data_IF_528359949167
#
_entry.id   IF_528359949167
#
_cell.length_a   1.000
_cell.length_b   1.000
_cell.length_c   1.000
_cell.angle_alpha   90.00
_cell.angle_beta   90.00
_cell.angle_gamma   90.00
#
_symmetry.space_group_name_H-M   'P 1'
#
loop_
_entity.id
_entity.type
_entity.pdbx_description
1 polymer ?
#
# COMPACT_ATOMS: atom_id res chain seq x y z
N UNK A 1 32.44 2.04 -37.89
CA UNK A 1 31.22 3.10 -39.12
C UNK A 1 30.24 1.84 -39.91
N UNK A 2 28.94 1.96 -39.30
CA UNK A 2 27.95 2.06 -40.24
C UNK A 2 28.15 2.15 -41.46
N UNK A 3 28.11 0.85 -42.45
CA UNK A 3 27.73 1.13 -43.79
C UNK A 3 26.32 1.68 -44.34
N UNK A 4 25.26 2.50 -43.77
CA UNK A 4 24.30 2.44 -44.28
C UNK A 4 23.72 3.22 -45.02
N UNK A 5 22.81 3.35 -45.94
CA UNK A 5 22.81 3.93 -46.62
C UNK A 5 22.00 5.39 -46.16
N UNK A 6 21.64 6.20 -46.86
CA UNK A 6 20.33 7.33 -46.27
C UNK A 6 19.47 7.01 -47.04
N UNK A 7 18.54 6.26 -45.78
CA UNK A 7 17.29 6.10 -45.88
C UNK A 7 17.07 4.71 -44.79
N UNK A 8 17.98 4.27 -44.05
CA UNK A 8 17.79 3.05 -43.67
C UNK A 8 18.22 2.92 -42.46
N UNK A 9 16.93 2.73 -41.33
CA UNK A 9 16.92 3.24 -39.77
C UNK A 9 16.57 1.79 -38.86
N UNK A 10 17.14 1.62 -37.83
CA UNK A 10 17.20 0.28 -37.39
C UNK A 10 16.31 -0.02 -36.70
N UNK A 11 15.65 1.16 -36.35
CA UNK A 11 14.09 0.59 -35.74
C UNK A 11 13.16 1.96 -35.89
N UNK A 12 11.63 1.65 -35.08
CA UNK A 12 10.93 2.94 -34.78
C UNK A 12 10.47 2.76 -33.53
N UNK A 13 10.42 3.81 -32.84
CA UNK A 13 9.83 4.21 -31.13
C UNK A 13 8.52 4.60 -30.88
N UNK A 14 7.96 3.89 -30.68
CA UNK A 14 6.78 4.20 -30.51
C UNK A 14 6.07 4.57 -29.10
N UNK A 15 5.50 5.41 -29.05
CA UNK A 15 5.75 6.21 -27.34
C UNK A 15 3.93 5.67 -26.86
N UNK A 16 3.74 5.29 -25.70
CA UNK A 16 2.67 5.17 -25.46
C UNK A 16 2.44 6.21 -23.82
N UNK A 17 1.13 6.26 -24.09
CA UNK A 17 0.76 7.00 -23.04
C UNK A 17 0.72 6.19 -21.46
N UNK A 18 0.68 4.93 -21.67
CA UNK A 18 0.23 3.85 -20.75
C UNK A 18 1.36 2.79 -21.12
N UNK A 19 1.97 2.26 -20.43
CA UNK A 19 3.14 1.43 -20.42
C UNK A 19 2.57 -0.05 -20.01
N UNK A 20 1.35 -0.34 -19.43
CA UNK A 20 0.17 -1.72 -19.06
C UNK A 20 0.28 -2.05 -20.39
N UNK A 21 -0.29 -1.45 -21.55
CA UNK A 21 -0.97 -1.13 -23.23
C UNK A 21 0.64 -2.12 -23.78
N UNK A 22 1.45 -1.72 -23.34
CA UNK A 22 2.74 -2.06 -24.64
C UNK A 22 2.52 -3.30 -24.93
N UNK A 23 1.93 -4.37 -24.26
CA UNK A 23 2.38 -5.68 -24.42
C UNK A 23 1.41 -6.01 -25.54
N UNK A 24 0.23 -5.65 -25.54
CA UNK A 24 -1.15 -5.89 -26.12
C UNK A 24 -0.52 -5.17 -27.33
N UNK A 25 -0.15 -3.90 -27.29
CA UNK A 25 -0.01 -3.25 -28.48
C UNK A 25 1.16 -3.70 -29.38
N UNK A 26 2.37 -4.49 -28.98
CA UNK A 26 3.07 -5.14 -29.47
C UNK A 26 2.73 -6.16 -30.65
N UNK A 27 1.61 -6.91 -29.51
CA UNK A 27 0.89 -7.92 -30.25
C UNK A 27 0.38 -7.52 -31.29
N UNK A 28 -0.97 -6.22 -31.36
CA UNK A 28 -1.40 -5.87 -32.32
C UNK A 28 -0.66 -5.39 -33.88
N UNK A 29 0.18 -4.22 -32.93
CA UNK A 29 1.32 -4.20 -34.49
C UNK A 29 1.74 -5.72 -34.85
N UNK A 30 2.43 -6.58 -34.48
CA UNK A 30 2.94 -7.35 -34.95
C UNK A 30 1.85 -8.38 -35.58
N UNK A 31 0.56 -8.50 -35.78
CA UNK A 31 -0.65 -8.87 -36.51
C UNK A 31 -1.23 -8.09 -37.42
N UNK A 32 -0.36 -6.77 -37.46
CA UNK A 32 -0.68 -5.94 -38.68
C UNK A 32 -0.11 -6.04 -39.24
N UNK A 33 1.57 -6.19 -38.73
CA UNK A 33 2.73 -7.00 -39.91
C UNK A 33 2.46 -7.72 -40.54
N UNK A 34 2.51 -8.72 -39.95
CA UNK A 34 1.40 -9.96 -40.63
C UNK A 34 0.90 -10.43 -41.86
N UNK A 35 -0.29 -8.90 -41.47
CA UNK A 35 -1.30 -8.91 -42.72
C UNK A 35 -0.56 -7.90 -43.67
N UNK A 36 0.26 -6.95 -43.56
CA UNK A 36 0.59 -6.13 -44.67
C UNK A 36 1.66 -7.17 -45.41
N UNK A 37 1.16 -6.76 -46.80
CA UNK A 37 2.11 -7.71 -47.94
C UNK A 37 2.92 -6.68 -48.55
N UNK A 38 3.62 -6.14 -47.57
CA UNK A 38 4.59 -4.81 -47.97
C UNK A 38 5.67 -5.63 -47.75
N UNK A 39 6.91 -5.90 -48.55
CA UNK A 39 8.27 -6.13 -48.74
C UNK A 39 9.24 -5.76 -47.73
N UNK A 40 8.92 -4.36 -47.32
CA UNK A 40 9.60 -3.35 -46.36
C UNK A 40 9.36 -3.94 -44.81
N UNK A 41 8.33 -4.69 -44.76
CA UNK A 41 8.31 -5.65 -43.31
C UNK A 41 8.60 -6.51 -43.34
N UNK A 42 9.03 -7.20 -43.88
CA UNK A 42 9.83 -8.35 -43.66
C UNK A 42 10.84 -8.38 -42.54
N UNK A 43 10.90 -9.27 -41.78
CA UNK A 43 11.77 -9.29 -40.71
C UNK A 43 11.50 -8.25 -39.66
N UNK A 44 10.74 -7.17 -40.01
CA UNK A 44 10.09 -6.07 -38.69
C UNK A 44 9.40 -6.76 -37.70
N UNK A 45 9.75 -6.49 -36.29
CA UNK A 45 9.40 -7.02 -35.15
C UNK A 45 8.90 -6.07 -34.55
N UNK A 46 7.33 -5.90 -33.65
CA UNK A 46 7.32 -4.63 -32.70
C UNK A 46 7.75 -5.50 -31.09
N UNK A 47 8.65 -5.10 -30.82
CA UNK A 47 8.89 -5.51 -28.85
C UNK A 47 8.68 -4.77 -28.39
N UNK A 48 8.21 -5.02 -27.19
CA UNK A 48 7.35 -4.36 -26.00
C UNK A 48 8.53 -3.76 -25.47
N UNK A 49 8.52 -2.72 -24.42
CA UNK A 49 9.62 -1.84 -23.56
C UNK A 49 9.60 -3.24 -22.30
N UNK A 50 8.80 -4.17 -21.91
CA UNK A 50 9.07 -5.25 -20.92
C UNK A 50 9.58 -6.46 -21.30
N UNK A 51 9.88 -6.52 -22.99
CA UNK A 51 10.41 -7.90 -23.16
C UNK A 51 11.80 -7.45 -23.79
N UNK A 52 12.04 -5.94 -24.16
CA UNK A 52 13.32 -5.37 -24.21
C UNK A 52 13.95 -5.59 -23.18
N UNK A 53 13.58 -4.89 -22.16
CA UNK A 53 14.62 -4.86 -21.05
C UNK A 53 13.88 -5.44 -19.67
N UNK A 54 14.17 -6.62 -19.65
CA UNK A 54 13.25 -7.51 -18.83
C UNK A 54 13.72 -7.91 -16.99
N UNK A 55 15.13 -7.01 -17.21
CA UNK A 55 15.82 -7.36 -15.69
C UNK A 55 15.23 -5.91 -15.05
N UNK A 56 14.44 -4.70 -15.72
CA UNK A 56 14.31 -3.81 -15.13
C UNK A 56 12.93 -3.90 -14.72
N UNK A 57 12.38 -4.01 -15.63
CA UNK A 57 10.64 -4.84 -15.22
C UNK A 57 10.67 -5.66 -13.48
N UNK A 58 11.83 -6.36 -13.81
CA UNK A 58 11.35 -7.70 -12.68
C UNK A 58 12.02 -6.92 -11.33
N UNK A 59 13.10 -6.10 -11.85
CA UNK A 59 13.38 -5.62 -10.15
C UNK A 59 12.32 -4.26 -9.91
N UNK A 60 11.60 -3.81 -10.55
CA UNK A 60 10.14 -2.89 -10.25
C UNK A 60 9.65 -3.97 -9.39
N UNK A 61 9.14 -4.69 -10.26
CA UNK A 61 7.90 -5.85 -9.09
C UNK A 61 7.95 -6.68 -8.22
N UNK A 62 9.99 -7.08 -7.80
CA UNK A 62 10.45 -6.98 -6.73
C UNK A 62 10.23 -5.81 -5.79
N UNK A 63 10.33 -4.18 -6.21
CA UNK A 63 10.13 -3.55 -5.27
C UNK A 63 8.30 -3.47 -4.42
N UNK A 64 8.23 -3.55 -5.59
CA UNK A 64 6.47 -3.69 -5.43
C UNK A 64 6.23 -4.69 -4.43
N UNK A 65 6.51 -6.04 -4.39
CA UNK A 65 6.24 -7.01 -3.15
C UNK A 65 7.24 -6.81 -2.46
N UNK A 66 8.30 -6.22 -2.22
CA UNK A 66 8.76 -6.10 -1.13
C UNK A 66 8.04 -4.87 -0.14
N UNK A 67 7.58 -3.75 -1.13
CA UNK A 67 6.80 -2.84 0.00
C UNK A 67 5.42 -3.48 0.42
N UNK A 68 4.76 -4.35 -0.09
CA UNK A 68 3.59 -4.84 -0.16
C UNK A 68 3.71 -5.78 0.92
N UNK A 69 5.28 -6.67 1.12
CA UNK A 69 5.50 -7.17 2.62
C UNK A 69 5.58 -6.16 3.59
N UNK A 70 6.44 -5.49 3.40
CA UNK A 70 6.74 -4.08 4.55
C UNK A 70 5.45 -3.99 5.37
N UNK A 71 4.19 -3.35 4.57
CA UNK A 71 3.55 -2.60 4.66
C UNK A 71 2.73 -3.81 5.35
N UNK A 72 2.27 -4.96 4.54
CA UNK A 72 1.31 -6.15 6.15
C UNK A 72 1.96 -6.36 7.36
N UNK A 73 3.36 -6.51 7.29
CA UNK A 73 4.50 -6.05 8.56
C UNK A 73 3.85 -5.29 9.43
N UNK A 74 3.88 -3.79 8.96
CA UNK A 74 3.82 -2.89 9.83
C UNK A 74 2.09 -3.00 10.41
N UNK A 75 1.18 -3.20 9.32
CA UNK A 75 -0.07 -2.72 9.76
C UNK A 75 -0.51 -4.50 10.81
N UNK A 76 0.39 -5.49 10.95
CA UNK A 76 0.55 -6.60 11.71
C UNK A 76 1.19 -6.24 13.03
N UNK A 77 2.05 -5.24 13.36
CA UNK A 77 3.08 -4.69 14.20
C UNK A 77 1.44 -3.76 14.90
N UNK A 78 0.87 -2.67 14.42
CA UNK A 78 -0.21 -2.01 14.32
C UNK A 78 -1.25 -2.89 14.94
N UNK A 79 -1.21 -3.68 14.65
CA UNK A 79 -2.80 -4.76 15.45
C UNK A 79 -2.21 -5.10 16.59
N UNK A 80 -1.36 -5.66 16.64
CA UNK A 80 -1.38 -6.13 17.99
C UNK A 80 -0.54 -5.27 19.29
N UNK A 81 -0.04 -4.57 18.45
CA UNK A 81 0.20 -3.06 19.58
C UNK A 81 -1.49 -2.60 20.39
N UNK A 82 -2.14 -2.59 19.13
CA UNK A 82 -3.78 -1.45 19.37
C UNK A 82 -4.46 -2.88 20.63
N UNK A 83 -4.19 -4.23 19.85
CA UNK A 83 -4.95 -5.54 20.68
C UNK A 83 -4.63 -5.41 22.28
N UNK A 84 -3.11 -5.25 22.37
CA UNK A 84 -2.61 -5.27 23.48
C UNK A 84 -2.77 -4.08 24.69
N UNK A 85 -3.33 -3.08 23.82
CA UNK A 85 -3.23 -1.47 24.87
C UNK A 85 -4.70 -2.22 24.95
N UNK A 86 -5.36 -2.15 24.29
CA UNK A 86 -7.39 -2.37 24.27
C UNK A 86 -7.62 -3.64 25.37
N UNK A 87 -6.57 -4.59 25.34
CA UNK A 87 -6.76 -5.85 26.16
C UNK A 87 -6.15 -5.07 27.86
N UNK A 88 -5.39 -4.29 27.97
CA UNK A 88 -4.93 -3.51 29.00
C UNK A 88 -5.99 -2.49 30.21
N UNK A 89 -6.75 -2.34 28.44
CA UNK A 89 -7.67 -0.87 28.71
C UNK A 89 -9.14 -1.67 29.38
N UNK A 90 -8.98 -2.64 29.23
CA UNK A 90 -10.28 -3.67 29.56
C UNK A 90 -10.11 -3.87 30.52
N UNK A 91 -9.00 -4.43 31.17
CA UNK A 91 -8.59 -5.23 32.41
C UNK A 91 -8.62 -4.41 33.52
N UNK A 92 -7.81 -2.95 33.06
CA UNK A 92 -7.96 -1.72 34.02
C UNK A 92 -9.40 -1.28 34.52
N UNK A 93 -10.45 -1.40 33.51
CA UNK A 93 -11.78 -1.23 33.40
C UNK A 93 -12.42 -2.22 34.12
N UNK A 94 -12.44 -3.07 34.07
CA UNK A 94 -12.94 -4.60 35.02
C UNK A 94 -13.94 -4.46 35.70
N UNK A 95 -13.73 -3.84 36.42
CA UNK A 95 -14.64 -3.45 37.34
C UNK A 95 -16.17 -2.32 37.15
N UNK A 96 -15.95 -1.65 36.15
CA UNK A 96 -16.32 -0.89 35.53
C UNK A 96 -17.38 -1.31 34.94
N UNK A 97 -16.71 -2.21 33.92
CA UNK A 97 -17.53 -3.37 32.95
C UNK A 97 -18.58 -4.21 33.73
N UNK A 98 -18.45 -4.69 34.74
CA UNK A 98 -19.35 -5.81 35.68
C UNK A 98 -20.21 -4.77 35.52
N UNK A 99 -20.10 -3.56 36.72
CA UNK A 99 -21.13 -2.50 37.02
C UNK A 99 -22.14 -2.55 36.19
N UNK A 100 -21.77 -2.05 34.82
CA UNK A 100 -22.46 -1.57 33.61
C UNK A 100 -23.42 -2.90 33.27
N UNK A 101 -22.67 -4.19 33.36
CA UNK A 101 -23.75 -5.32 32.73
C UNK A 101 -24.74 -5.64 34.36
N UNK A 102 -24.29 -5.52 35.45
CA UNK A 102 -25.36 -5.55 36.86
C UNK A 102 -26.27 -4.55 36.50
N UNK A 103 -26.03 -3.28 36.00
CA UNK A 103 -27.38 -2.43 35.64
C UNK A 103 -27.85 -3.09 34.30
N UNK A 104 -27.82 -4.06 33.66
CA UNK A 104 -28.50 -4.74 32.47
C UNK A 104 -27.72 -4.31 31.32
N UNK A 105 -26.54 -3.73 31.13
CA UNK A 105 -25.86 -2.85 29.82
C UNK A 105 -26.03 -4.68 29.11
N UNK A 106 -26.41 -4.28 28.14
CA UNK A 106 -25.97 -5.25 26.65
C UNK A 106 -24.40 -5.30 26.54
N UNK A 107 -23.81 -6.38 26.09
CA UNK A 107 -22.42 -6.91 25.94
C UNK A 107 -21.76 -6.04 24.71
N UNK A 108 -23.00 -5.59 23.83
CA UNK A 108 -22.87 -5.22 22.16
C UNK A 108 -22.80 -3.74 22.07
N UNK A 109 -23.51 -2.80 23.20
CA UNK A 109 -23.07 -1.65 23.64
C UNK A 109 -21.85 -1.36 24.48
N UNK A 110 -21.10 -2.35 25.33
CA UNK A 110 -20.21 -2.12 26.15
C UNK A 110 -18.84 -2.38 25.18
N UNK A 111 -19.29 -3.69 23.79
CA UNK A 111 -17.86 -3.53 23.16
C UNK A 111 -17.91 -2.45 22.08
N UNK A 112 -18.51 -1.62 21.46
CA UNK A 112 -19.05 -0.46 21.14
C UNK A 112 -18.36 0.83 21.82
N UNK A 113 -18.40 1.04 23.10
CA UNK A 113 -17.79 2.18 23.77
C UNK A 113 -16.01 1.63 23.84
N UNK A 114 -15.67 0.74 23.35
CA UNK A 114 -14.10 0.15 23.62
C UNK A 114 -13.93 0.17 21.70
N UNK A 115 -14.59 -0.06 21.11
CA UNK A 115 -14.55 0.06 19.49
C UNK A 115 -14.14 1.32 19.23
N UNK A 116 -15.40 2.00 19.73
CA UNK A 116 -15.20 3.68 19.75
C UNK A 116 -14.12 4.30 20.40
N UNK A 117 -13.74 3.96 21.03
CA UNK A 117 -11.86 4.87 21.51
C UNK A 117 -10.72 4.03 20.86
N UNK A 118 -10.63 2.56 20.44
CA UNK A 118 -9.73 2.27 19.40
C UNK A 118 -9.85 3.14 18.25
N UNK A 119 -11.43 3.39 18.01
CA UNK A 119 -11.30 4.01 16.44
C UNK A 119 -10.71 5.59 16.68
N UNK A 120 -11.02 6.25 17.81
CA UNK A 120 -10.21 7.58 17.74
C UNK A 120 -8.77 7.51 18.03
N UNK A 121 -8.45 6.47 18.37
CA UNK A 121 -7.08 6.57 18.64
C UNK A 121 -6.30 6.22 17.49
N UNK A 122 -6.85 5.83 16.75
CA UNK A 122 -5.73 5.09 15.23
C UNK A 122 -6.44 6.38 14.32
N UNK A 123 -7.78 7.05 14.70
CA UNK A 123 -7.86 8.27 13.79
C UNK A 123 -6.72 8.89 14.10
N UNK A 124 -6.47 9.77 15.19
CA UNK A 124 -5.18 10.50 15.63
C UNK A 124 -4.04 9.91 15.12
N UNK A 125 -3.61 9.04 15.53
CA UNK A 125 -2.45 8.11 14.77
C UNK A 125 -2.42 8.03 13.12
N UNK A 126 -3.43 8.08 12.33
CA UNK A 126 -3.26 8.42 11.27
C UNK A 126 -3.08 9.79 10.90
N UNK A 127 -3.79 10.97 11.78
CA UNK A 127 -3.60 12.22 10.99
C UNK A 127 -2.12 12.74 11.59
N UNK A 128 -1.84 12.09 12.52
CA UNK A 128 -0.29 12.75 13.24
C UNK A 128 0.10 12.11 11.96
N UNK A 129 0.33 10.71 11.15
CA UNK A 129 1.78 9.86 10.63
C UNK A 129 1.31 10.25 9.26
N UNK A 130 0.09 10.99 9.33
CA UNK A 130 -0.12 11.80 7.51
C UNK A 130 -0.06 13.23 7.58
N UNK A 131 0.64 13.77 8.41
CA UNK A 131 1.09 15.33 8.74
C UNK A 131 2.66 14.77 8.56
N UNK A 132 3.00 13.85 9.56
CA UNK A 132 4.71 13.76 9.32
C UNK A 132 5.07 13.14 8.01
N UNK A 133 4.57 11.92 7.16
CA UNK A 133 4.76 11.81 6.09
C UNK A 133 4.42 13.10 4.92
N UNK A 134 3.42 13.75 5.19
CA UNK A 134 3.44 14.72 4.02
C UNK A 134 4.62 15.59 3.99
N UNK A 135 4.66 16.26 5.60
CA UNK A 135 6.08 16.94 5.45
C UNK A 135 7.28 16.29 4.88
N UNK A 136 7.39 14.83 5.44
CA UNK A 136 8.89 14.64 4.78
C UNK A 136 8.80 14.41 3.26
N UNK A 137 7.45 14.41 2.50
CA UNK A 137 7.48 13.79 1.13
C UNK A 137 7.43 15.55 0.64
N UNK A 138 7.05 16.68 1.16
CA UNK A 138 7.13 17.72 0.56
C UNK A 138 8.66 18.29 1.14
N UNK A 139 9.64 18.17 1.90
CA UNK A 139 10.81 18.14 1.91
C UNK A 139 11.23 17.71 0.88
N UNK A 140 11.18 16.51 0.60
CA UNK A 140 12.29 15.81 -0.35
C UNK A 140 11.96 16.24 -1.34
N UNK A 141 10.39 16.72 -1.53
CA UNK A 141 10.11 17.08 -3.26
C UNK A 141 10.58 18.80 -3.41
N UNK A 142 10.65 19.77 -2.57
CA UNK A 142 11.35 21.15 -2.42
C UNK A 142 13.03 21.11 -2.37
N UNK A 143 13.32 20.28 -0.93
CA UNK A 143 15.21 20.51 -0.86
C UNK A 143 15.81 19.15 -1.65
N UNK A 144 15.67 18.17 -2.32
CA UNK A 144 16.24 17.07 -2.58
C UNK A 144 17.34 16.44 -1.23
N UNK A 145 16.68 16.25 -0.63
CA UNK A 145 17.42 15.89 0.55
C UNK A 145 18.83 14.63 0.31
N UNK A 146 17.34 13.11 -0.74
CA UNK A 146 17.64 12.05 -1.05
C UNK A 146 18.43 11.77 -2.56
N UNK A 147 19.53 12.27 -2.45
CA UNK A 147 20.15 12.11 -4.00
C UNK A 147 20.55 10.01 -4.01
N UNK A 148 20.04 10.19 -5.20
CA UNK A 148 20.82 8.81 -5.70
C UNK A 148 22.26 9.28 -6.64
N UNK A 149 23.06 8.16 -6.76
CA UNK A 149 24.20 8.23 -6.96
C UNK A 149 23.78 7.78 -8.47
N UNK A 150 24.25 9.03 -9.24
CA UNK A 150 23.71 8.39 -10.98
C UNK A 150 24.51 7.07 -11.86
N UNK A 151 25.35 6.70 -11.02
CA UNK A 151 26.67 5.75 -11.43
C UNK A 151 25.55 4.46 -11.62
N UNK A 152 24.89 4.14 -10.17
CA UNK A 152 23.79 2.72 -9.95
C UNK A 152 22.67 3.34 -10.32
N UNK A 153 22.10 4.22 -10.64
CA UNK A 153 20.44 4.53 -10.58
C UNK A 153 20.71 5.62 -12.17
N UNK A 154 19.55 5.45 -12.96
CA UNK A 154 19.26 5.92 -14.14
C UNK A 154 18.87 7.40 -13.33
N UNK A 155 18.45 7.88 -12.40
CA UNK A 155 18.30 8.95 -11.43
C UNK A 155 18.93 9.18 -10.70
N UNK A 156 18.92 11.22 -10.79
CA UNK A 156 19.47 11.93 -9.85
C UNK A 156 18.94 11.60 -8.48
N UNK A 157 18.03 11.83 -8.75
CA UNK A 157 17.18 12.44 -7.58
C UNK A 157 16.13 11.44 -6.74
N UNK A 158 15.53 10.87 -5.64
CA UNK A 158 14.08 10.27 -5.65
C UNK A 158 13.16 10.91 -6.10
N UNK A 159 11.91 10.41 -7.30
CA UNK A 159 10.96 11.28 -7.55
C UNK A 159 9.82 10.55 -6.39
N UNK A 160 9.45 11.91 -5.93
CA UNK A 160 7.86 11.97 -5.31
C UNK A 160 7.20 11.98 -5.80
N UNK A 161 6.47 10.86 -6.63
CA UNK A 161 4.95 10.78 -7.07
C UNK A 161 3.86 10.61 -5.95
N UNK A 162 2.95 11.61 -5.43
CA UNK A 162 1.99 11.69 -4.72
C UNK A 162 0.89 11.65 -5.28
N UNK A 163 0.26 10.66 -5.34
CA UNK A 163 -1.27 10.58 -5.55
C UNK A 163 -2.24 10.42 -4.48
N UNK A 164 -3.27 11.41 -4.26
CA UNK A 164 -4.12 11.69 -3.23
C UNK A 164 -4.87 10.22 -2.79
N UNK A 165 -5.47 9.71 -4.03
CA UNK A 165 -6.72 8.78 -4.36
C UNK A 165 -6.00 7.53 -3.49
N UNK A 166 -4.43 7.17 -3.84
CA UNK A 166 -3.98 6.20 -3.33
C UNK A 166 -3.66 6.44 -2.26
N UNK A 167 -3.30 7.39 -1.86
CA UNK A 167 -2.93 7.87 -0.26
C UNK A 167 -4.01 7.41 0.84
N UNK A 168 -5.03 8.05 0.43
CA UNK A 168 -6.67 7.92 0.86
C UNK A 168 -6.85 6.50 1.21
N UNK A 169 -6.63 5.77 0.36
CA UNK A 169 -7.26 4.20 -0.18
C UNK A 169 -6.39 3.40 1.16
N UNK A 170 -4.85 3.69 0.93
CA UNK A 170 -3.94 2.98 2.17
C UNK A 170 -4.46 3.23 3.24
N UNK A 171 -4.86 4.60 3.68
CA UNK A 171 -5.39 5.08 5.13
C UNK A 171 -6.48 4.20 5.29
N UNK A 172 -7.94 4.40 4.41
CA UNK A 172 -9.15 4.12 4.69
C UNK A 172 -8.65 1.96 5.19
N UNK A 173 -7.79 1.69 4.06
CA UNK A 173 -7.58 -0.01 4.13
C UNK A 173 -7.08 -0.28 5.44
N UNK A 174 -5.86 0.81 6.18
CA UNK A 174 -4.96 -0.02 7.23
C UNK A 174 -6.27 0.75 8.14
N UNK A 175 -6.84 1.70 8.44
CA UNK A 175 -7.99 1.82 9.39
C UNK A 175 -9.19 0.42 9.17
N UNK A 176 -9.09 0.37 8.31
CA UNK A 176 -10.02 -0.58 8.15
C UNK A 176 -9.90 -1.82 8.49
N UNK A 177 -8.77 -2.04 8.20
CA UNK A 177 -7.75 -3.83 8.77
C UNK A 177 -7.67 -4.11 10.29
N UNK A 178 -7.22 -2.89 10.81
CA UNK A 178 -7.00 -2.37 12.18
C UNK A 178 -8.40 -2.42 12.84
N UNK A 179 -9.32 -1.93 12.99
CA UNK A 179 -10.48 -2.01 13.05
C UNK A 179 -11.10 -3.46 13.30
N UNK A 180 -11.01 -4.20 11.93
CA UNK A 180 -11.90 -5.37 11.92
C UNK A 180 -11.00 -6.31 12.52
N UNK A 181 -10.09 -6.31 12.78
CA UNK A 181 -9.05 -7.27 13.59
C UNK A 181 -9.17 -7.01 15.41
N UNK A 182 -9.49 -5.66 15.36
CA UNK A 182 -9.64 -5.46 16.77
C UNK A 182 -11.32 -6.13 17.18
N UNK A 183 -11.96 -6.14 16.61
CA UNK A 183 -13.13 -6.79 16.41
C UNK A 183 -13.23 -8.37 17.34
N UNK A 184 -11.62 -9.13 17.14
CA UNK A 184 -11.72 -10.43 17.89
C UNK A 184 -11.30 -10.17 18.85
N UNK A 185 -10.29 -9.28 20.01
CA UNK A 185 -9.81 -9.17 21.38
C UNK A 185 -11.22 -8.07 21.94
N UNK A 186 -11.89 -7.10 21.03
CA UNK A 186 -13.27 -6.83 21.42
C UNK A 186 -14.34 -7.63 22.13
N UNK A 187 -14.66 -8.79 21.37
CA UNK A 187 -15.33 -9.95 21.90
C UNK A 187 -15.08 -10.73 22.83
N UNK A 188 -13.63 -10.65 23.55
CA UNK A 188 -13.12 -11.08 24.55
C UNK A 188 -13.94 -10.44 25.96
N UNK A 189 -13.84 -9.44 25.98
CA UNK A 189 -14.76 -8.10 26.86
C UNK A 189 -15.88 -8.87 27.08
N UNK A 190 -16.83 -9.16 25.59
CA UNK A 190 -18.23 -9.59 26.27
C UNK A 190 -18.12 -11.10 26.90
N UNK A 191 -17.54 -11.35 27.17
CA UNK A 191 -16.76 -13.41 27.92
C UNK A 191 -16.55 -12.51 29.61
N UNK A 192 -16.42 -11.33 30.07
CA UNK A 192 -16.33 -11.11 31.52
C UNK A 192 -17.43 -11.40 32.38
N UNK A 193 -17.42 -11.93 33.37
CA UNK A 193 -18.54 -12.78 34.09
C UNK A 193 -18.55 -11.83 35.34
N UNK A 194 -19.62 -11.01 35.74
CA UNK A 194 -19.65 -9.90 36.95
C UNK A 194 -19.62 -10.82 38.10
N UNK A 195 -19.44 -11.98 38.44
CA UNK A 195 -19.18 -12.22 39.43
C UNK A 195 -17.56 -12.64 39.86
N UNK A 196 -16.62 -12.72 38.65
CA UNK A 196 -15.17 -12.79 39.14
C UNK A 196 -14.52 -11.43 39.23
N UNK A 197 -16.06 -10.30 38.14
CA UNK A 197 -15.10 -8.42 38.46
C UNK A 197 -15.34 -8.28 39.95
N UNK A 198 -16.42 -8.84 40.94
CA UNK A 198 -16.86 -7.87 42.35
C UNK A 198 -16.08 -9.12 43.23
N UNK A 199 -14.93 -9.88 42.94
CA UNK A 199 -14.46 -10.92 44.14
C UNK A 199 -12.96 -10.90 44.41
N UNK A 200 -11.90 -9.59 43.59
CA UNK A 200 -10.92 -9.57 43.80
C UNK A 200 -10.66 -8.10 44.38
N UNK A 201 -11.14 -8.77 45.88
CA UNK A 201 -10.15 -7.81 47.04
C UNK A 201 -8.74 -8.72 47.65
#
# INVERSE_FOLDING_TARGET
>A
MSGWSSGEVSGYDLFLGDVRQADRLAEAVNDALLRSDLPETDGVVAVSVGERYPAVFDWLKAHDVNAAVVIAVMVAVAFFNMASALLILVLERTRMIGLLKAMGMENRRIRRIFLYRAAFIVGRGLLWGNLAAGLLCWLQARFHLLRLDPAGYMLSEVPVAVSAGWWLAVDVAAAGAILALLLVPAAFVARIRPDEAIKTD
#
